data_IF_008078086453
#
_entry.id   IF_008078086453
#
_cell.length_a   1.000
_cell.length_b   1.000
_cell.length_c   1.000
_cell.angle_alpha   90.00
_cell.angle_beta   90.00
_cell.angle_gamma   90.00
#
_symmetry.space_group_name_H-M   'P 1'
#
loop_
_entity.id
_entity.type
_entity.pdbx_description
1 polymer ?
#
# COMPACT_ATOMS: atom_id res chain seq x y z
N UNK A 1 -21.70 -8.25 6.78
CA UNK A 1 -20.83 -7.22 7.39
C UNK A 1 -19.96 -7.98 7.52
N UNK A 2 -18.45 -7.67 6.54
CA UNK A 2 -17.33 -7.45 7.43
C UNK A 2 -16.56 -6.94 6.24
N UNK A 3 -16.22 -5.78 6.18
CA UNK A 3 -15.23 -4.97 5.21
C UNK A 3 -13.99 -5.68 5.01
N UNK A 4 -13.32 -6.48 5.18
CA UNK A 4 -11.94 -7.05 6.19
C UNK A 4 -11.39 -7.46 4.25
N UNK A 5 -12.67 -8.22 3.25
CA UNK A 5 -11.77 -8.54 2.59
C UNK A 5 -11.30 -7.62 1.21
N UNK A 6 -12.10 -6.77 1.13
CA UNK A 6 -11.67 -5.96 -0.54
C UNK A 6 -10.59 -5.09 -0.62
N UNK A 7 -9.41 -5.66 -0.85
CA UNK A 7 -8.55 -4.79 -1.84
C UNK A 7 -9.30 -4.58 -3.01
N UNK A 8 -9.85 -3.77 -3.89
CA UNK A 8 -10.42 -3.34 -4.79
C UNK A 8 -9.54 -4.52 -5.85
N UNK A 9 -10.43 -5.41 -6.77
CA UNK A 9 -10.25 -6.09 -7.68
C UNK A 9 -9.65 -5.17 -8.81
N UNK A 10 -9.58 -3.78 -8.81
CA UNK A 10 -9.32 -2.87 -10.05
C UNK A 10 -7.96 -2.70 -9.07
N UNK A 11 -7.32 -2.36 -7.60
CA UNK A 11 -6.10 -2.56 -7.01
C UNK A 11 -5.14 -3.27 -7.74
N UNK A 12 -5.12 -4.40 -8.34
CA UNK A 12 -4.28 -5.55 -8.58
C UNK A 12 -4.12 -5.22 -10.33
N UNK A 13 -2.73 -4.07 -10.35
CA UNK A 13 -2.26 -3.87 -12.16
C UNK A 13 -1.49 -5.25 -12.36
N UNK A 14 -0.76 -4.75 -13.30
CA UNK A 14 0.63 -5.33 -14.15
C UNK A 14 1.53 -5.70 -13.21
N UNK A 15 1.40 -5.28 -12.17
CA UNK A 15 3.15 -4.99 -11.07
C UNK A 15 3.18 -6.18 -10.20
N UNK A 16 4.27 -6.18 -10.07
CA UNK A 16 5.37 -7.03 -9.30
C UNK A 16 4.56 -7.51 -7.80
N UNK A 17 4.09 -8.25 -7.90
CA UNK A 17 3.20 -9.03 -6.68
C UNK A 17 4.32 -9.59 -5.26
N UNK A 18 4.04 -9.79 -4.35
CA UNK A 18 4.40 -10.70 -3.26
C UNK A 18 3.30 -11.81 -3.06
N UNK A 19 3.63 -13.08 -3.13
CA UNK A 19 2.91 -14.54 -2.86
C UNK A 19 2.97 -14.32 -0.96
N UNK A 20 1.95 -14.07 -0.34
CA UNK A 20 2.26 -14.39 0.73
C UNK A 20 0.95 -13.76 1.53
N UNK A 21 -0.09 -14.88 2.10
CA UNK A 21 -1.53 -13.91 2.85
C UNK A 21 -1.05 -13.68 4.56
N UNK A 22 -0.43 -13.60 5.16
CA UNK A 22 -0.08 -13.38 6.70
C UNK A 22 0.16 -11.49 6.69
N UNK A 23 1.33 -11.29 5.16
CA UNK A 23 1.74 -10.18 4.85
C UNK A 23 0.59 -8.91 4.46
N UNK A 24 -0.26 -9.59 3.72
CA UNK A 24 -1.36 -8.90 3.14
C UNK A 24 -2.18 -8.73 4.57
N UNK A 25 -2.24 -9.54 5.48
CA UNK A 25 -3.18 -9.67 6.56
C UNK A 25 -2.14 -8.36 7.33
N UNK A 26 -1.04 -8.61 7.59
CA UNK A 26 -0.70 -7.53 8.29
C UNK A 26 -0.98 -6.06 8.22
N UNK A 27 -0.61 -6.01 6.59
CA UNK A 27 -0.93 -4.47 6.17
C UNK A 27 -2.66 -4.40 6.31
N UNK A 28 -2.79 -5.13 6.39
CA UNK A 28 -4.75 -4.70 6.18
C UNK A 28 -4.76 -4.47 7.79
N UNK A 29 -4.28 -4.81 8.97
CA UNK A 29 -4.17 -5.02 10.28
C UNK A 29 -3.86 -3.30 10.32
N UNK A 30 -2.48 -3.51 10.40
CA UNK A 30 -1.73 -2.36 10.58
C UNK A 30 -2.93 -0.37 9.72
N UNK A 31 -3.36 -0.57 8.58
CA UNK A 31 -4.23 0.43 8.13
C UNK A 31 -5.23 0.70 8.90
N UNK A 32 -6.33 -0.29 9.70
CA UNK A 32 -7.04 -0.32 10.40
C UNK A 32 -6.52 0.28 11.92
N UNK A 33 -5.29 -0.61 12.38
CA UNK A 33 -4.92 0.31 13.49
C UNK A 33 -4.29 1.49 13.77
N UNK A 34 -3.83 2.28 12.64
CA UNK A 34 -3.35 3.39 12.59
C UNK A 34 -3.71 4.92 12.01
N UNK A 35 -5.32 4.40 11.72
CA UNK A 35 -6.70 5.67 12.30
C UNK A 35 -7.81 4.88 11.00
N UNK A 36 -7.31 3.91 11.03
CA UNK A 36 -8.68 3.16 9.55
C UNK A 36 -8.98 3.44 8.46
N UNK A 37 -8.14 3.45 7.68
CA UNK A 37 -7.10 4.06 6.61
C UNK A 37 -7.86 2.91 5.32
N UNK A 38 -8.51 3.66 4.63
CA UNK A 38 -9.14 2.79 3.13
C UNK A 38 -8.54 3.18 2.63
N UNK A 39 -8.18 2.06 1.44
CA UNK A 39 -7.19 2.70 0.07
C UNK A 39 -8.27 2.65 -1.10
N UNK A 40 -8.51 3.54 -1.68
CA UNK A 40 -9.59 3.90 -2.92
C UNK A 40 -8.85 4.28 -4.42
N UNK A 41 -9.21 4.23 -5.25
CA UNK A 41 -8.52 4.46 -6.46
C UNK A 41 -8.22 3.36 -7.23
N UNK A 42 -7.63 3.26 -8.46
CA UNK A 42 -7.08 2.78 -9.68
C UNK A 42 -5.74 2.58 -9.26
N UNK A 43 -5.09 1.50 -9.74
CA UNK A 43 -3.60 1.58 -10.31
C UNK A 43 -3.52 1.64 -11.63
N UNK A 44 -2.64 2.07 -12.61
CA UNK A 44 -2.35 2.10 -14.01
C UNK A 44 -1.95 0.58 -14.41
N UNK A 45 -2.57 0.87 -15.51
CA UNK A 45 -2.24 -0.87 -16.07
C UNK A 45 -1.22 -0.85 -16.87
N UNK A 46 0.02 -0.87 -16.54
CA UNK A 46 1.63 -0.58 -16.46
C UNK A 46 2.44 -1.62 -15.77
N UNK A 47 3.28 -2.00 -16.73
CA UNK A 47 4.58 -3.05 -16.08
C UNK A 47 5.24 -2.52 -14.60
N UNK A 48 5.29 -1.15 -15.15
CA UNK A 48 6.69 0.00 -14.43
C UNK A 48 6.08 1.38 -13.98
N UNK A 49 6.09 1.81 -12.86
CA UNK A 49 5.59 3.27 -12.42
C UNK A 49 6.53 3.59 -11.30
N UNK A 50 6.21 4.53 -11.26
CA UNK A 50 6.95 5.79 -9.74
C UNK A 50 5.62 5.70 -9.53
N UNK A 51 5.65 5.88 -7.65
CA UNK A 51 4.13 6.10 -6.89
C UNK A 51 4.63 7.01 -6.03
N UNK A 52 4.51 8.43 -5.81
CA UNK A 52 4.75 9.66 -5.39
C UNK A 52 3.62 9.22 -4.01
N UNK A 53 4.32 9.51 -2.75
CA UNK A 53 3.51 9.31 -1.81
C UNK A 53 3.17 10.98 -1.61
N UNK A 54 1.99 11.95 -1.82
CA UNK A 54 2.17 13.36 -1.74
C UNK A 54 0.45 13.96 -1.00
N UNK A 55 0.45 14.65 -0.50
CA UNK A 55 1.10 15.74 0.03
C UNK A 55 1.78 15.16 1.52
N UNK A 56 3.22 15.59 1.53
CA UNK A 56 3.73 14.69 2.90
C UNK A 56 3.18 16.00 4.03
N UNK A 57 2.74 15.34 4.92
CA UNK A 57 2.02 15.32 6.18
C UNK A 57 3.30 15.47 7.10
N UNK A 58 3.68 14.00 7.63
CA UNK A 58 4.56 14.06 8.38
C UNK A 58 5.52 12.54 8.06
N UNK A 59 6.76 12.27 9.18
CA UNK A 59 7.38 10.86 8.95
C UNK A 59 6.20 9.37 8.90
N UNK A 60 5.27 10.01 9.28
CA UNK A 60 4.15 8.82 9.62
C UNK A 60 3.30 8.41 7.90
N UNK A 61 4.07 9.58 7.24
CA UNK A 61 3.52 8.64 6.00
C UNK A 61 4.06 7.64 5.34
N UNK A 62 5.72 7.52 5.85
CA UNK A 62 5.91 6.27 5.43
C UNK A 62 5.66 5.08 5.78
N UNK A 63 5.09 4.79 7.43
CA UNK A 63 4.58 3.68 8.02
C UNK A 63 3.68 3.44 7.09
N UNK A 64 2.39 4.43 6.94
CA UNK A 64 1.26 4.17 6.50
C UNK A 64 1.07 3.65 4.88
N UNK A 65 2.24 4.21 4.20
CA UNK A 65 2.37 3.65 2.83
C UNK A 65 3.38 2.37 2.64
N UNK A 66 4.25 1.93 3.84
CA UNK A 66 4.17 0.66 4.13
C UNK A 66 3.11 -0.13 3.94
N UNK A 67 2.50 -0.09 5.05
CA UNK A 67 0.86 -1.02 5.21
C UNK A 67 0.33 -0.89 3.84
N UNK A 68 0.55 0.01 2.91
CA UNK A 68 -0.53 0.25 1.82
C UNK A 68 -0.39 -0.72 1.31
N UNK A 69 1.51 -0.98 0.82
CA UNK A 69 2.04 -1.47 0.26
C UNK A 69 2.03 -3.07 0.52
N UNK A 70 2.14 -3.40 1.92
CA UNK A 70 2.17 -4.58 2.22
C UNK A 70 0.60 -5.51 2.40
N UNK A 71 -0.22 -4.59 2.28
CA UNK A 71 -1.87 -5.05 2.14
C UNK A 71 -2.41 -5.14 0.20
N UNK A 72 -1.80 -4.62 -0.35
CA UNK A 72 -1.89 -4.62 -1.79
C UNK A 72 -1.16 -5.92 -2.34
N UNK A 73 -0.03 -6.64 -1.01
CA UNK A 73 0.81 -7.29 -1.89
C UNK A 73 2.16 -6.70 -2.94
N UNK A 74 2.18 -5.74 -2.93
CA UNK A 74 2.72 -5.30 -4.22
C UNK A 74 4.58 -5.32 -3.49
N UNK A 75 5.21 -5.44 -4.96
CA UNK A 75 7.07 -5.63 -4.69
C UNK A 75 7.02 -4.77 -5.02
N UNK A 76 7.49 -3.49 -4.42
CA UNK A 76 8.33 -2.03 -4.56
C UNK A 76 9.50 -1.98 -3.62
N UNK A 77 10.32 -1.00 -4.29
CA UNK A 77 11.46 -0.59 -4.04
C UNK A 77 11.34 1.03 -3.38
N UNK A 78 11.70 1.60 -2.32
CA UNK A 78 11.45 2.50 -2.17
C UNK A 78 12.51 3.68 -2.26
N UNK A 79 12.39 4.94 -2.61
CA UNK A 79 13.65 6.16 -2.73
C UNK A 79 13.21 6.93 -1.57
N UNK A 80 14.18 7.27 -0.84
CA UNK A 80 14.32 7.87 0.54
C UNK A 80 15.58 8.63 0.49
N UNK A 81 15.38 10.29 0.53
CA UNK A 81 16.58 10.77 0.73
C UNK A 81 17.17 10.48 1.97
N UNK A 82 18.40 10.16 2.24
CA UNK A 82 19.29 9.77 3.70
C UNK A 82 18.86 10.85 4.69
N UNK A 83 18.66 12.36 4.01
CA UNK A 83 18.78 13.01 5.30
C UNK A 83 17.61 13.87 5.62
N UNK A 84 17.28 13.84 6.85
CA UNK A 84 16.14 15.02 7.10
C UNK A 84 16.38 16.45 6.48
#
# INVERSE_FOLDING_TARGET
>A
MNEIENVPAHAKGEFPTRKGRFLKWVGRVGLRLFGGWKINGQMPDVKKAIIPIAPHTSNWDFPVGVFVMLALGLKLNYLGKASL
#
